data_IF_482560966339
#
_entry.id   IF_482560966339
#
_cell.length_a   1.000
_cell.length_b   1.000
_cell.length_c   1.000
_cell.angle_alpha   90.00
_cell.angle_beta   90.00
_cell.angle_gamma   90.00
#
_symmetry.space_group_name_H-M   'P 1'
#
loop_
_entity.id
_entity.type
_entity.pdbx_description
1 polymer ?
#
# COMPACT_ATOMS: atom_id res chain seq x y z
N UNK A 1 10.58 7.58 -8.42
CA UNK A 1 9.38 6.65 -8.16
C UNK A 1 9.73 5.08 -7.59
N UNK A 2 10.54 4.75 -8.86
CA UNK A 2 11.10 3.26 -8.32
C UNK A 2 11.83 3.12 -7.02
N UNK A 3 12.67 4.17 -6.78
CA UNK A 3 13.20 4.59 -5.37
C UNK A 3 13.06 4.14 -4.07
N UNK A 4 11.66 4.79 -3.80
CA UNK A 4 11.24 5.66 -2.94
C UNK A 4 10.02 4.84 -2.57
N UNK A 5 9.45 4.27 -3.66
CA UNK A 5 8.86 2.91 -3.43
C UNK A 5 9.59 1.75 -2.85
N UNK A 6 10.60 1.34 -2.83
CA UNK A 6 11.50 0.44 -2.24
C UNK A 6 12.19 0.51 -1.23
N UNK A 7 12.13 2.25 -0.97
CA UNK A 7 12.91 2.78 0.37
C UNK A 7 11.43 2.56 1.40
N UNK A 8 9.82 3.07 1.47
CA UNK A 8 8.94 2.54 1.73
C UNK A 8 8.72 1.42 2.76
N UNK A 9 8.75 0.24 1.22
CA UNK A 9 9.24 -1.08 1.39
C UNK A 9 10.23 -1.82 2.29
N UNK A 10 11.47 -1.41 2.05
CA UNK A 10 12.71 -1.63 2.88
C UNK A 10 12.40 -1.46 4.07
N UNK A 11 11.67 0.06 4.67
CA UNK A 11 11.41 0.53 6.01
C UNK A 11 10.46 -0.56 6.49
N UNK A 12 9.13 -0.91 5.95
CA UNK A 12 8.65 -1.87 6.44
C UNK A 12 8.77 -3.30 6.81
N UNK A 13 9.88 -3.59 5.93
CA UNK A 13 10.17 -4.86 6.59
C UNK A 13 11.41 -4.85 7.48
N UNK A 14 11.87 -3.50 7.64
CA UNK A 14 12.95 -3.45 8.61
C UNK A 14 11.92 -3.89 10.20
N UNK A 15 10.92 -2.59 9.77
CA UNK A 15 9.90 -2.86 11.24
C UNK A 15 9.16 -3.92 11.58
N UNK A 16 9.46 -4.90 10.62
CA UNK A 16 8.91 -6.18 10.90
C UNK A 16 9.97 -7.04 11.68
N UNK A 17 11.29 -6.81 10.63
CA UNK A 17 11.94 -7.99 11.77
C UNK A 17 11.68 -7.65 13.31
N UNK A 18 12.19 -5.71 13.66
CA UNK A 18 12.15 -5.22 14.58
C UNK A 18 11.01 -6.25 15.73
N UNK A 19 9.85 -6.06 14.89
CA UNK A 19 8.76 -6.58 15.77
C UNK A 19 8.72 -8.25 15.96
N UNK A 20 9.04 -8.83 15.25
CA UNK A 20 9.45 -10.27 15.51
C UNK A 20 10.72 -10.14 16.53
N UNK A 21 11.90 -9.59 16.48
CA UNK A 21 12.68 -9.63 17.43
C UNK A 21 12.26 -9.06 18.85
N UNK A 22 11.18 -8.07 19.03
CA UNK A 22 10.52 -7.85 20.07
C UNK A 22 9.57 -9.21 20.46
N UNK A 23 8.70 -9.71 19.87
CA UNK A 23 7.68 -10.75 20.30
C UNK A 23 8.80 -11.78 21.15
N UNK A 24 9.90 -12.08 20.42
CA UNK A 24 11.08 -12.74 20.88
C UNK A 24 11.84 -12.47 22.70
N UNK A 25 11.88 -11.20 22.28
CA UNK A 25 12.30 -10.75 23.37
C UNK A 25 11.04 -10.90 24.90
N UNK A 26 9.93 -10.54 24.36
CA UNK A 26 8.86 -11.15 25.49
C UNK A 26 8.43 -12.26 25.78
N UNK A 27 8.75 -13.11 25.04
CA UNK A 27 8.88 -14.86 25.13
C UNK A 27 10.08 -15.30 26.15
N UNK A 28 10.97 -14.63 25.89
CA UNK A 28 12.32 -14.95 26.42
C UNK A 28 11.93 -14.43 28.11
N UNK A 29 12.15 -13.52 27.90
CA UNK A 29 12.15 -12.23 29.27
C UNK A 29 11.22 -12.43 30.12
N UNK A 30 9.88 -12.37 29.53
CA UNK A 30 8.75 -11.97 30.65
C UNK A 30 7.79 -13.61 30.78
N UNK A 31 7.63 -14.32 29.77
CA UNK A 31 7.28 -15.70 29.53
C UNK A 31 8.02 -16.43 30.32
N UNK A 32 9.64 -16.74 29.88
CA UNK A 32 10.38 -17.41 30.50
C UNK A 32 10.96 -17.52 31.33
N UNK A 33 10.98 -16.25 32.22
CA UNK A 33 11.17 -15.95 33.32
C UNK A 33 10.12 -16.33 34.70
N UNK A 34 9.16 -16.23 34.09
CA UNK A 34 8.22 -17.17 35.00
C UNK A 34 8.22 -18.81 34.98
N UNK A 35 8.50 -19.29 33.92
CA UNK A 35 8.60 -20.18 33.48
C UNK A 35 9.88 -20.97 34.04
N UNK A 36 11.19 -20.14 34.21
CA UNK A 36 12.00 -20.65 34.95
C UNK A 36 11.43 -20.62 36.70
N UNK A 37 10.95 -18.98 36.92
CA UNK A 37 10.36 -19.41 38.34
C UNK A 37 9.74 -20.99 39.32
N UNK A 38 8.64 -21.06 38.13
CA UNK A 38 7.81 -22.50 37.78
C UNK A 38 9.18 -23.56 38.51
N UNK A 39 9.85 -23.43 37.35
CA UNK A 39 11.02 -24.83 37.59
C UNK A 39 11.48 -24.71 38.77
N UNK A 40 12.10 -23.60 39.20
CA UNK A 40 12.76 -23.26 40.38
C UNK A 40 11.69 -23.96 42.08
N UNK A 41 10.45 -23.56 41.71
CA UNK A 41 9.38 -23.92 43.06
C UNK A 41 9.18 -25.14 42.89
N UNK A 42 8.87 -25.83 41.91
CA UNK A 42 8.91 -27.37 41.39
C UNK A 42 10.33 -28.18 42.10
N UNK A 43 11.51 -27.98 41.75
CA UNK A 43 12.36 -28.24 42.02
C UNK A 43 12.74 -28.00 44.03
N UNK A 44 12.15 -27.29 44.15
CA UNK A 44 12.10 -26.56 45.60
C UNK A 44 11.30 -28.06 47.01
N UNK A 45 9.93 -27.98 45.62
CA UNK A 45 9.49 -28.61 46.45
C UNK A 45 9.49 -30.27 46.37
N UNK A 46 9.60 -30.68 45.03
CA UNK A 46 10.89 -32.64 45.05
C UNK A 46 11.81 -32.27 46.29
N UNK A 47 12.50 -31.51 46.29
CA UNK A 47 13.85 -31.64 47.38
C UNK A 47 13.64 -31.83 49.11
N UNK A 48 12.19 -30.68 48.92
CA UNK A 48 11.62 -30.37 50.39
C UNK A 48 10.71 -32.16 50.75
N UNK A 49 10.14 -32.24 49.76
CA UNK A 49 9.59 -33.81 49.90
C UNK A 49 10.11 -34.93 50.34
N UNK A 50 11.49 -34.60 49.62
CA UNK A 50 12.35 -36.30 49.76
C UNK A 50 13.56 -36.14 51.00
N UNK A 51 13.56 -34.84 51.62
CA UNK A 51 14.13 -34.56 52.82
C UNK A 51 13.19 -34.25 54.24
N UNK A 52 12.40 -33.32 54.03
CA UNK A 52 11.41 -32.63 55.47
C UNK A 52 10.62 -33.90 56.08
N UNK A 53 11.21 -35.10 55.35
CA UNK A 53 10.48 -36.60 56.18
C UNK A 53 11.21 -37.57 56.84
N UNK A 54 12.40 -36.55 57.17
CA UNK A 54 13.45 -37.62 58.20
C UNK A 54 13.82 -36.95 59.16
N UNK A 55 13.53 -37.60 60.30
CA UNK A 55 13.94 -37.17 61.50
C UNK A 55 15.32 -37.80 62.56
N UNK A 56 16.06 -36.94 62.31
CA UNK A 56 17.74 -37.72 62.96
C UNK A 56 17.27 -37.12 64.64
N UNK A 57 18.53 -37.71 65.20
CA UNK A 57 19.18 -37.25 66.44
C UNK A 57 19.96 -35.84 66.42
N UNK A 58 19.99 -35.19 65.71
CA UNK A 58 20.82 -34.30 64.52
C UNK A 58 19.75 -33.47 64.77
N UNK A 59 18.75 -33.39 64.17
CA UNK A 59 17.67 -32.53 63.40
C UNK A 59 17.44 -31.38 64.39
N UNK A 60 17.45 -30.24 63.91
CA UNK A 60 16.69 -28.73 64.12
C UNK A 60 15.54 -28.87 64.11
N UNK A 61 14.63 -29.01 65.18
CA UNK A 61 13.12 -28.52 65.20
C UNK A 61 12.45 -27.25 64.54
N UNK A 62 13.21 -26.23 64.53
CA UNK A 62 12.84 -25.40 63.90
C UNK A 62 12.83 -24.93 62.44
N UNK A 63 13.88 -25.64 62.06
CA UNK A 63 14.47 -26.08 60.08
C UNK A 63 13.18 -26.79 60.25
N UNK A 64 12.69 -27.77 60.73
CA UNK A 64 12.08 -29.02 60.19
C UNK A 64 10.66 -28.49 60.06
N UNK A 65 10.49 -27.92 61.08
CA UNK A 65 9.23 -26.83 61.12
C UNK A 65 8.85 -26.00 60.03
N UNK A 66 10.09 -24.74 59.76
CA UNK A 66 9.85 -23.89 58.71
C UNK A 66 9.92 -24.54 57.27
N UNK A 67 10.34 -25.93 56.93
CA UNK A 67 10.44 -26.45 56.32
C UNK A 67 8.93 -27.37 55.74
N UNK A 68 8.37 -27.49 56.50
CA UNK A 68 7.12 -28.37 56.75
C UNK A 68 6.05 -27.17 56.48
N UNK A 69 6.30 -26.04 56.81
CA UNK A 69 5.37 -24.86 56.48
C UNK A 69 5.45 -24.50 55.25
N UNK A 70 6.94 -24.23 54.91
CA UNK A 70 7.32 -24.03 53.88
C UNK A 70 6.42 -25.08 52.17
N UNK A 71 6.68 -26.29 52.86
CA UNK A 71 5.92 -27.81 51.87
C UNK A 71 4.79 -27.12 51.41
N UNK A 72 3.76 -26.85 52.81
CA UNK A 72 2.00 -26.23 52.28
C UNK A 72 1.87 -25.13 51.73
N UNK A 73 2.94 -23.74 51.57
CA UNK A 73 2.96 -22.93 50.80
C UNK A 73 3.20 -22.99 49.09
N UNK A 74 4.42 -23.77 49.03
CA UNK A 74 5.19 -24.11 47.74
C UNK A 74 3.66 -24.65 46.66
N UNK A 75 2.85 -25.53 46.84
CA UNK A 75 1.97 -25.24 45.85
C UNK A 75 1.00 -24.88 45.77
N UNK A 76 0.57 -23.79 46.35
CA UNK A 76 0.05 -22.43 46.48
C UNK A 76 0.56 -21.14 45.55
N UNK A 77 2.01 -21.02 45.55
CA UNK A 77 3.39 -20.38 44.71
C UNK A 77 3.13 -20.67 43.33
N UNK A 78 3.22 -22.31 43.14
CA UNK A 78 3.26 -22.47 41.72
C UNK A 78 2.16 -22.44 41.29
N UNK A 79 0.75 -22.39 41.60
CA UNK A 79 -0.21 -22.16 40.84
C UNK A 79 -0.70 -21.13 40.82
N UNK A 80 -0.24 -19.50 41.70
CA UNK A 80 -0.03 -18.45 41.41
C UNK A 80 0.73 -18.22 40.25
N UNK A 81 2.16 -18.72 40.44
CA UNK A 81 3.13 -18.30 39.01
C UNK A 81 2.39 -18.83 37.61
N UNK A 82 1.61 -20.13 37.92
CA UNK A 82 1.18 -21.00 36.32
C UNK A 82 -0.28 -19.76 36.00
N UNK A 83 -1.10 -18.98 37.19
CA UNK A 83 -2.06 -18.11 37.06
C UNK A 83 -1.26 -17.03 36.06
N UNK A 84 -0.19 -16.72 36.57
CA UNK A 84 0.80 -15.39 36.13
C UNK A 84 0.87 -15.84 34.89
N UNK A 85 1.45 -16.83 34.26
CA UNK A 85 2.19 -17.26 32.87
C UNK A 85 1.01 -17.08 32.21
N UNK A 86 -0.15 -17.64 32.49
CA UNK A 86 -1.48 -17.21 31.77
C UNK A 86 -1.65 -16.13 31.20
N UNK A 87 -2.08 -15.59 32.09
CA UNK A 87 -2.30 -13.78 32.08
C UNK A 87 -1.32 -13.21 31.38
N UNK A 88 0.10 -13.81 31.18
CA UNK A 88 1.17 -13.12 30.41
C UNK A 88 0.89 -13.26 28.84
N UNK A 89 0.76 -14.83 28.69
CA UNK A 89 0.62 -15.62 27.57
C UNK A 89 -0.89 -14.41 27.09
N UNK A 90 -2.02 -14.57 27.62
CA UNK A 90 -2.77 -13.99 26.79
C UNK A 90 -2.76 -12.23 26.61
N UNK A 91 -1.86 -11.80 27.63
CA UNK A 91 -1.86 -10.61 27.34
C UNK A 91 -0.75 -9.65 25.96
N UNK A 92 -0.16 -11.40 25.61
CA UNK A 92 0.82 -11.15 24.55
C UNK A 92 0.08 -10.53 23.28
N UNK A 93 -0.94 -10.89 22.70
CA UNK A 93 -1.84 -10.73 21.67
C UNK A 93 -2.45 -9.51 21.87
N UNK A 94 -2.96 -8.72 22.95
CA UNK A 94 -2.77 -7.53 22.93
C UNK A 94 -1.23 -6.59 22.42
N UNK A 95 -0.36 -6.44 23.52
CA UNK A 95 0.84 -6.49 22.92
C UNK A 95 1.58 -6.72 21.46
N UNK A 96 1.39 -7.92 20.97
CA UNK A 96 1.16 -7.84 19.17
C UNK A 96 0.30 -6.64 18.66
N UNK A 97 -0.72 -6.40 19.27
CA UNK A 97 -1.43 -6.13 18.28
C UNK A 97 -1.00 -4.02 18.38
N UNK A 98 -0.75 -4.02 19.39
CA UNK A 98 -0.34 -2.79 19.45
C UNK A 98 0.70 -2.17 18.86
N UNK A 99 1.99 -3.18 18.99
CA UNK A 99 3.08 -2.69 17.99
C UNK A 99 2.53 -2.86 16.70
N UNK A 100 1.88 -3.16 16.23
CA UNK A 100 1.51 -3.83 14.53
C UNK A 100 0.56 -2.40 14.07
N UNK A 101 -0.22 -1.64 15.39
CA UNK A 101 -0.85 -0.35 15.54
C UNK A 101 0.35 0.63 14.63
N UNK A 102 1.71 0.04 15.90
CA UNK A 102 2.34 1.16 15.85
C UNK A 102 2.98 1.26 13.98
N UNK A 103 3.54 0.32 13.73
CA UNK A 103 4.12 0.15 12.39
C UNK A 103 2.76 0.47 11.58
N UNK A 104 1.57 0.48 11.55
CA UNK A 104 0.79 0.59 10.47
C UNK A 104 0.70 2.23 10.74
N UNK A 105 0.60 2.56 11.77
CA UNK A 105 0.37 4.45 11.57
C UNK A 105 1.88 4.86 11.16
N UNK A 106 2.92 4.48 11.26
CA UNK A 106 4.21 4.67 10.55
C UNK A 106 4.63 4.72 9.76
N UNK A 107 4.34 3.76 8.62
CA UNK A 107 4.88 3.26 7.82
C UNK A 107 3.56 3.10 7.05
N UNK A 108 2.30 2.99 7.13
CA UNK A 108 0.76 3.30 6.53
C UNK A 108 0.09 4.38 6.25
N UNK A 109 0.82 5.55 6.98
CA UNK A 109 0.63 7.34 6.89
C UNK A 109 1.38 7.64 5.69
N UNK A 110 3.00 7.50 6.05
CA UNK A 110 3.64 7.41 4.69
C UNK A 110 3.27 7.14 3.34
N UNK A 111 3.14 5.25 3.13
CA UNK A 111 2.82 5.00 2.19
C UNK A 111 1.07 5.72 1.59
N UNK A 112 0.10 6.22 2.42
CA UNK A 112 -0.88 6.66 2.28
C UNK A 112 -0.79 8.30 1.57
N UNK A 113 0.25 9.05 2.51
CA UNK A 113 0.38 10.35 1.88
C UNK A 113 1.39 10.26 0.63
N UNK A 114 2.10 9.57 -0.03
CA UNK A 114 2.89 9.27 -1.23
C UNK A 114 1.90 8.96 -2.80
N UNK A 115 0.76 8.06 -1.69
CA UNK A 115 -0.07 7.81 -2.99
C UNK A 115 -0.84 8.70 -3.01
N UNK A 116 -1.08 9.39 -2.43
CA UNK A 116 -2.18 10.92 -2.74
C UNK A 116 -1.77 11.89 -3.03
N UNK A 117 -0.06 12.27 -3.15
CA UNK A 117 0.49 12.74 -3.68
C UNK A 117 0.53 12.71 -5.27
N UNK A 118 1.18 11.09 -5.37
CA UNK A 118 1.08 10.86 -7.07
C UNK A 118 -0.09 10.67 -7.15
N UNK A 119 -1.68 10.34 -6.99
CA UNK A 119 -2.95 10.70 -7.66
C UNK A 119 -2.92 12.26 -8.21
N UNK A 120 -2.82 13.24 -7.21
CA UNK A 120 -2.91 14.18 -7.77
C UNK A 120 -2.41 14.83 -8.80
N UNK A 121 -0.68 14.31 -9.01
CA UNK A 121 -0.02 14.61 -10.35
C UNK A 121 -0.69 13.84 -11.36
N UNK A 122 -0.93 13.05 -11.49
CA UNK A 122 -1.78 12.21 -12.52
C UNK A 122 -3.10 12.90 -13.14
N UNK A 123 -3.62 13.26 -11.84
CA UNK A 123 -4.64 13.83 -12.46
C UNK A 123 -4.25 15.16 -13.05
N UNK A 124 -3.20 16.03 -12.37
CA UNK A 124 -3.27 17.30 -13.88
C UNK A 124 -2.51 17.09 -14.96
N UNK A 125 -1.64 15.64 -14.88
CA UNK A 125 -1.80 15.67 -16.30
C UNK A 125 -2.78 15.29 -16.96
N UNK A 126 -3.39 14.38 -16.67
CA UNK A 126 -5.03 14.02 -17.52
C UNK A 126 -5.88 15.24 -17.58
N UNK A 127 -5.98 15.88 -17.00
CA UNK A 127 -6.49 17.59 -17.38
C UNK A 127 -5.50 18.16 -18.73
N UNK A 128 -4.69 18.24 -18.13
CA UNK A 128 -4.06 19.06 -19.46
C UNK A 128 -3.92 18.40 -20.63
N UNK A 129 -3.64 17.11 -20.53
CA UNK A 129 -3.71 15.92 -21.72
C UNK A 129 -5.35 16.12 -22.50
N UNK A 130 -6.57 16.34 -21.29
CA UNK A 130 -8.16 16.72 -22.13
C UNK A 130 -8.54 18.03 -22.41
N UNK A 131 -7.49 19.33 -21.74
CA UNK A 131 -7.84 20.13 -22.43
C UNK A 131 -7.50 20.21 -23.76
N UNK A 132 -6.25 19.45 -24.08
CA UNK A 132 -5.30 20.00 -25.31
C UNK A 132 -6.12 19.24 -26.44
N UNK A 133 -6.81 18.03 -25.94
CA UNK A 133 -7.07 16.74 -26.71
C UNK A 133 -8.97 18.11 -27.41
N UNK A 134 -9.93 18.96 -26.19
CA UNK A 134 -10.76 19.37 -26.71
C UNK A 134 -10.17 20.65 -27.08
N UNK A 135 -8.94 21.49 -27.30
CA UNK A 135 -8.82 22.44 -27.94
C UNK A 135 -8.17 22.01 -29.88
N UNK A 136 -8.00 20.84 -29.62
CA UNK A 136 -7.98 20.13 -30.94
C UNK A 136 -9.14 20.28 -31.57
N UNK A 137 -10.00 19.78 -30.72
CA UNK A 137 -11.07 18.87 -31.77
C UNK A 137 -11.65 20.41 -31.99
N UNK A 138 -11.69 20.98 -31.24
CA UNK A 138 -12.47 22.76 -31.50
C UNK A 138 -11.58 23.12 -32.78
N UNK A 139 -10.22 22.83 -33.15
CA UNK A 139 -9.93 23.65 -34.24
C UNK A 139 -9.90 22.70 -35.59
N UNK A 140 -10.31 21.67 -35.22
CA UNK A 140 -10.69 20.56 -36.24
C UNK A 140 -11.82 20.80 -36.90
N UNK A 141 -13.39 21.54 -36.03
CA UNK A 141 -14.69 21.38 -36.36
C UNK A 141 -14.46 23.23 -36.85
N UNK A 142 -13.55 23.88 -36.48
CA UNK A 142 -13.61 25.29 -37.37
C UNK A 142 -13.02 24.52 -38.34
N UNK A 143 -11.75 23.90 -38.72
CA UNK A 143 -11.55 23.49 -40.32
C UNK A 143 -12.54 22.99 -41.34
N UNK A 144 -13.32 22.54 -40.57
CA UNK A 144 -14.22 21.26 -40.88
C UNK A 144 -15.49 22.47 -42.00
N UNK A 145 -16.09 23.42 -40.72
CA UNK A 145 -16.61 24.49 -41.12
C UNK A 145 -16.20 25.08 -42.54
N UNK A 146 -14.89 25.92 -42.44
CA UNK A 146 -13.91 26.69 -43.22
C UNK A 146 -13.57 25.53 -44.38
N UNK A 147 -13.83 24.37 -44.50
CA UNK A 147 -13.73 23.54 -46.04
C UNK A 147 -15.10 23.79 -46.52
N UNK A 148 -16.05 23.89 -45.98
CA UNK A 148 -17.33 23.57 -46.21
C UNK A 148 -18.14 24.75 -47.20
N UNK A 149 -17.73 25.58 -46.06
CA UNK A 149 -17.54 27.12 -46.78
C UNK A 149 -16.75 27.90 -47.67
N UNK A 150 -15.99 26.75 -47.84
CA UNK A 150 -14.61 26.94 -49.01
C UNK A 150 -15.40 26.19 -50.49
N UNK A 151 -15.79 24.96 -50.11
CA UNK A 151 -16.61 24.24 -50.97
C UNK A 151 -18.32 24.90 -51.61
N UNK A 152 -19.18 25.70 -50.23
CA UNK A 152 -20.13 26.40 -51.03
C UNK A 152 -19.32 27.07 -51.74
N UNK A 153 -18.57 27.97 -51.56
CA UNK A 153 -17.98 29.06 -52.75
C UNK A 153 -17.75 28.78 -54.52
N UNK A 154 -17.01 27.53 -53.90
CA UNK A 154 -16.57 27.30 -54.86
C UNK A 154 -17.91 26.55 -56.19
N UNK A 155 -19.11 26.20 -55.56
CA UNK A 155 -20.13 25.49 -56.08
C UNK A 155 -20.96 26.72 -56.54
N UNK A 156 -21.14 27.86 -56.45
CA UNK A 156 -21.23 28.56 -56.28
C UNK A 156 -21.08 29.59 -57.58
N UNK A 157 -19.46 29.66 -57.62
CA UNK A 157 -18.83 29.88 -58.55
C UNK A 157 -18.61 29.37 -59.94
N UNK A 158 -19.03 27.79 -59.61
CA UNK A 158 -19.43 26.76 -61.12
C UNK A 158 -20.78 27.31 -61.28
N UNK A 159 -21.32 28.01 -61.12
CA UNK A 159 -22.25 28.88 -61.71
C UNK A 159 -22.38 29.77 -62.79
N UNK A 160 -21.02 30.39 -62.01
CA UNK A 160 -20.82 31.83 -63.03
C UNK A 160 -19.73 31.20 -64.27
N UNK A 161 -19.19 30.11 -64.37
CA UNK A 161 -18.54 29.97 -65.35
C UNK A 161 -19.18 29.56 -66.49
N UNK A 162 -20.25 29.29 -66.50
CA UNK A 162 -21.26 28.66 -67.75
C UNK A 162 -21.68 30.50 -68.77
N UNK A 163 -21.30 31.65 -68.49
CA UNK A 163 -22.01 32.31 -69.05
C UNK A 163 -20.72 33.51 -69.54
N UNK A 164 -19.61 33.24 -69.53
CA UNK A 164 -18.37 33.88 -69.93
C UNK A 164 -18.41 33.73 -71.16
N UNK A 165 -18.64 34.81 -72.18
CA UNK A 165 -18.54 34.36 -73.55
C UNK A 165 -16.73 34.24 -73.99
N UNK A 166 -16.81 33.86 -75.05
CA UNK A 166 -15.30 33.50 -75.66
C UNK A 166 -14.26 34.57 -75.90
N UNK A 167 -14.54 35.48 -74.90
CA UNK A 167 -13.40 36.62 -74.97
C UNK A 167 -12.45 36.91 -73.79
N UNK A 168 -11.21 36.27 -74.35
CA UNK A 168 -10.26 37.07 -73.88
C UNK A 168 -10.09 37.42 -72.29
N UNK A 169 -8.96 36.47 -71.79
CA UNK A 169 -8.31 36.44 -70.62
C UNK A 169 -8.30 35.45 -70.10
N UNK A 170 -8.86 34.41 -69.66
CA UNK A 170 -9.57 33.54 -68.97
C UNK A 170 -9.16 32.09 -69.46
N UNK A 171 -9.14 31.98 -70.45
CA UNK A 171 -8.59 30.71 -71.35
C UNK A 171 -6.60 30.35 -70.68
N UNK A 172 -6.28 31.85 -70.91
CA UNK A 172 -4.76 31.11 -70.33
C UNK A 172 -4.68 30.75 -68.79
N UNK A 173 -5.51 31.42 -67.68
CA UNK A 173 -5.35 30.73 -66.41
C UNK A 173 -5.92 29.02 -66.06
N UNK A 174 -7.37 28.60 -67.17
CA UNK A 174 -7.21 27.46 -67.48
C UNK A 174 -6.39 26.02 -67.94
N UNK A 175 -5.26 26.68 -69.47
CA UNK A 175 -4.37 26.05 -68.90
C UNK A 175 -3.20 25.94 -68.31
N UNK A 176 -2.83 27.11 -67.07
CA UNK A 176 -1.76 27.18 -66.58
C UNK A 176 -1.82 26.83 -65.63
N UNK A 177 -3.62 25.95 -64.96
CA UNK A 177 -3.70 25.33 -63.81
C UNK A 177 -4.52 23.98 -63.80
N UNK A 178 -3.96 23.70 -64.90
CA UNK A 178 -4.96 22.26 -65.25
C UNK A 178 -5.87 21.77 -64.72
N UNK A 179 -7.19 22.47 -64.37
CA UNK A 179 -8.30 22.11 -63.84
C UNK A 179 -9.09 21.01 -64.52
N UNK A 180 -8.35 20.29 -65.57
CA UNK A 180 -9.44 19.20 -66.28
C UNK A 180 -8.73 17.83 -65.80
N UNK A 181 -7.28 18.07 -65.34
CA UNK A 181 -6.49 17.03 -64.51
C UNK A 181 -7.29 16.50 -62.94
N UNK A 182 -7.49 16.90 -62.21
CA UNK A 182 -8.17 17.04 -61.20
C UNK A 182 -9.58 16.36 -61.45
N UNK A 183 -10.33 15.56 -61.95
CA UNK A 183 -11.81 15.35 -61.83
C UNK A 183 -11.05 14.12 -60.52
N UNK A 184 -11.81 14.60 -59.45
CA UNK A 184 -12.24 13.78 -58.06
C UNK A 184 -13.04 12.51 -58.76
N UNK A 185 -12.55 11.52 -59.21
CA UNK A 185 -13.10 10.17 -59.32
C UNK A 185 -13.97 9.94 -58.23
N UNK A 186 -15.17 10.15 -58.69
CA UNK A 186 -16.47 9.60 -57.51
C UNK A 186 -17.30 8.63 -57.95
N UNK A 187 -16.42 7.74 -58.19
CA UNK A 187 -16.51 6.22 -58.40
C UNK A 187 -16.43 5.18 -57.02
N UNK A 188 -15.93 5.66 -56.23
CA UNK A 188 -15.88 5.24 -54.69
C UNK A 188 -16.54 5.74 -53.64
N UNK A 189 -17.78 5.88 -54.09
CA UNK A 189 -18.47 6.23 -53.19
C UNK A 189 -19.76 5.31 -53.31
N UNK A 190 -19.84 4.11 -53.07
CA UNK A 190 -21.22 2.92 -53.00
C UNK A 190 -20.67 2.04 -51.70
#
# INVERSE_FOLDING_TARGET
>A
MAKLQYEVLNKGIEMEEQLYTQLDSYDDKVVGAVDKQIADLKAELEHLTVTANKITLDTDMDEYMANQQRLKELPNLIVDAERERLKLINNKQSYKEDICKGIYREVGSEYVAEFSSNMEALMKEYDKALSTMIAIDKQMRELEADYKNGLYSVMHTKGVYMTIDRASKMYRLHSDHNLNDKSIDLQYAK
#
